data_IF_201552386587
#
_entry.id   IF_201552386587
#
_cell.length_a   1.000
_cell.length_b   1.000
_cell.length_c   1.000
_cell.angle_alpha   90.00
_cell.angle_beta   90.00
_cell.angle_gamma   90.00
#
_symmetry.space_group_name_H-M   'P 1'
#
loop_
_entity.id
_entity.type
_entity.pdbx_description
1 polymer ?
#
# COMPACT_ATOMS: atom_id res chain seq x y z
N UNK A 1 0.71 -11.46 13.05
CA UNK A 1 1.01 -11.46 14.52
C UNK A 1 1.56 -9.91 14.83
N UNK A 2 2.69 -9.23 13.34
CA UNK A 2 3.46 -7.96 13.72
C UNK A 2 1.98 -7.12 14.01
N UNK A 3 0.93 -7.05 13.31
CA UNK A 3 -0.24 -5.93 13.08
C UNK A 3 -1.05 -6.41 14.65
N UNK A 4 -1.40 -7.19 15.07
CA UNK A 4 -1.72 -7.10 16.37
C UNK A 4 -1.20 -6.49 17.78
N UNK A 5 0.52 -7.02 17.41
CA UNK A 5 1.49 -6.21 18.44
C UNK A 5 1.18 -4.81 18.06
N UNK A 6 1.27 -3.93 17.37
CA UNK A 6 1.15 -2.91 16.64
C UNK A 6 -0.37 -2.58 17.63
N UNK A 7 -1.54 -3.07 16.83
CA UNK A 7 -3.26 -2.36 17.88
C UNK A 7 -2.87 -2.80 18.72
N UNK A 8 -2.99 -3.94 19.37
CA UNK A 8 -2.20 -3.59 21.28
C UNK A 8 -1.78 -2.27 21.65
N UNK A 9 -0.65 -2.11 21.28
CA UNK A 9 -0.05 -0.62 21.62
C UNK A 9 -0.62 0.76 21.63
N UNK A 10 -1.96 1.12 20.36
CA UNK A 10 -2.82 1.20 20.22
C UNK A 10 -2.19 2.17 18.66
N UNK A 11 -1.57 1.31 17.91
CA UNK A 11 -0.80 1.62 16.44
C UNK A 11 -0.93 0.93 15.46
N UNK A 12 -0.33 1.35 14.22
CA UNK A 12 -0.60 0.58 12.98
C UNK A 12 0.70 0.75 12.36
N UNK A 13 0.90 0.42 10.98
CA UNK A 13 1.90 0.27 10.21
C UNK A 13 1.95 1.48 9.80
N UNK A 14 1.03 2.70 9.41
CA UNK A 14 0.90 3.55 8.58
C UNK A 14 1.31 4.85 9.93
N UNK A 15 1.40 4.60 11.45
CA UNK A 15 1.34 5.44 12.25
C UNK A 15 3.04 5.88 12.05
N UNK A 16 3.36 6.80 12.01
CA UNK A 16 4.38 7.54 12.16
C UNK A 16 5.13 8.21 13.34
N UNK A 17 4.53 8.07 14.59
CA UNK A 17 4.43 8.13 16.04
C UNK A 17 5.70 7.36 16.11
N UNK A 18 6.30 7.05 17.55
CA UNK A 18 7.43 6.21 18.23
C UNK A 18 5.94 5.00 18.65
N UNK A 19 6.38 4.08 18.41
CA UNK A 19 5.65 2.94 19.41
C UNK A 19 6.32 2.86 20.61
N UNK A 20 4.64 2.91 21.34
CA UNK A 20 4.97 2.81 22.64
C UNK A 20 4.61 1.09 23.19
N UNK A 21 5.87 0.71 23.51
CA UNK A 21 5.37 -0.98 24.13
C UNK A 21 4.69 -0.59 25.62
N UNK A 22 4.63 0.24 26.49
CA UNK A 22 4.29 0.18 27.71
C UNK A 22 2.62 0.19 27.78
N UNK A 23 1.93 0.56 26.37
CA UNK A 23 1.09 0.39 26.13
C UNK A 23 0.37 -0.80 26.46
N UNK A 24 1.22 -1.98 25.51
CA UNK A 24 0.11 -3.31 25.82
C UNK A 24 0.70 -3.80 27.28
N UNK A 25 -0.52 -3.95 27.99
CA UNK A 25 -0.71 -5.53 28.56
C UNK A 25 0.47 -6.04 29.21
N UNK A 26 1.12 -6.40 30.41
CA UNK A 26 1.69 -7.51 30.57
C UNK A 26 1.75 -8.88 30.11
N UNK A 27 -0.04 -9.29 30.44
CA UNK A 27 -0.49 -10.42 30.10
C UNK A 27 -0.33 -11.03 28.16
N UNK A 28 -0.67 -9.68 27.67
CA UNK A 28 -0.52 -9.62 26.49
C UNK A 28 0.70 -9.75 25.23
N UNK A 29 1.74 -9.41 26.09
CA UNK A 29 3.01 -9.20 26.03
C UNK A 29 3.04 -10.69 26.18
N UNK A 30 3.36 -10.97 26.99
CA UNK A 30 3.83 -12.65 27.34
C UNK A 30 3.10 -13.85 26.75
N UNK A 31 2.01 -13.45 26.13
CA UNK A 31 1.02 -14.38 24.91
C UNK A 31 1.64 -14.35 23.97
N UNK A 32 1.64 -12.53 23.71
CA UNK A 32 2.70 -12.50 21.79
C UNK A 32 3.69 -13.07 21.95
N UNK A 33 4.68 -13.14 23.07
CA UNK A 33 5.98 -13.55 23.19
C UNK A 33 5.98 -15.78 23.17
N UNK A 34 4.78 -15.64 23.53
CA UNK A 34 4.93 -17.11 23.62
C UNK A 34 4.58 -17.79 22.28
N UNK A 35 3.20 -17.15 21.02
CA UNK A 35 3.26 -17.59 20.22
C UNK A 35 4.45 -17.10 19.43
N UNK A 36 5.41 -16.23 19.32
CA UNK A 36 6.08 -15.93 18.70
C UNK A 36 7.25 -16.62 18.88
N UNK A 37 7.44 -17.70 19.11
CA UNK A 37 8.08 -18.50 19.66
C UNK A 37 7.69 -19.76 19.30
N UNK A 38 6.43 -19.92 19.40
CA UNK A 38 5.76 -20.96 18.10
C UNK A 38 5.68 -20.87 17.00
N UNK A 39 5.38 -19.95 16.21
CA UNK A 39 5.87 -19.24 14.92
C UNK A 39 7.26 -19.45 14.45
N UNK A 40 8.42 -19.17 15.58
CA UNK A 40 9.42 -19.09 14.81
C UNK A 40 9.44 -20.73 15.02
N UNK A 41 9.59 -21.80 15.86
CA UNK A 41 9.53 -23.05 15.60
C UNK A 41 9.01 -24.03 14.35
N UNK A 42 7.66 -23.40 14.59
CA UNK A 42 6.75 -24.11 13.01
C UNK A 42 7.10 -23.71 11.96
N UNK A 43 7.88 -22.03 11.33
CA UNK A 43 8.12 -21.42 9.75
C UNK A 43 9.22 -22.28 9.68
N UNK A 44 10.53 -21.91 10.61
CA UNK A 44 11.98 -22.46 9.93
C UNK A 44 12.63 -23.76 11.60
N UNK A 45 12.45 -24.35 11.56
CA UNK A 45 11.95 -25.25 13.20
C UNK A 45 13.87 -25.69 13.39
N UNK A 46 14.65 -26.26 12.55
CA UNK A 46 16.05 -26.26 13.07
C UNK A 46 17.02 -26.10 12.09
N UNK A 47 16.18 -25.19 11.07
CA UNK A 47 17.26 -24.42 9.62
C UNK A 47 18.53 -23.53 10.34
N UNK A 48 19.81 -23.66 9.73
CA UNK A 48 21.00 -23.61 10.14
C UNK A 48 20.64 -21.97 9.78
N UNK A 49 20.13 -21.69 8.85
CA UNK A 49 20.18 -20.08 8.16
C UNK A 49 18.91 -19.47 7.93
N UNK A 50 18.44 -18.64 8.13
CA UNK A 50 16.61 -18.40 7.83
C UNK A 50 16.74 -16.65 7.99
N UNK A 51 15.73 -16.48 6.73
CA UNK A 51 15.87 -14.55 6.28
C UNK A 51 14.27 -14.61 6.90
N UNK A 52 14.04 -13.19 7.60
CA UNK A 52 13.23 -13.09 8.33
C UNK A 52 12.67 -11.74 7.06
N UNK A 53 11.69 -11.36 6.62
CA UNK A 53 11.34 -9.57 6.50
C UNK A 53 10.07 -9.65 6.44
N UNK A 54 9.92 -8.56 7.44
CA UNK A 54 8.71 -7.86 7.60
C UNK A 54 8.98 -6.41 7.79
N UNK A 55 8.09 -5.27 7.35
CA UNK A 55 8.93 -3.77 7.38
C UNK A 55 8.19 -3.17 8.83
N UNK A 56 7.63 -4.12 9.44
CA UNK A 56 7.28 -3.60 11.16
C UNK A 56 8.12 -4.15 11.61
N UNK A 57 8.93 -5.04 11.52
CA UNK A 57 10.58 -5.76 12.31
C UNK A 57 11.27 -4.50 13.31
N UNK A 58 11.03 -3.39 11.70
CA UNK A 58 12.22 -2.13 12.34
C UNK A 58 11.71 -1.47 13.52
N UNK A 59 10.20 -1.47 13.91
CA UNK A 59 9.59 -0.67 15.00
C UNK A 59 9.32 -1.57 16.12
N UNK A 60 9.84 -2.88 16.06
CA UNK A 60 9.00 -4.11 16.79
C UNK A 60 10.88 -5.18 17.61
N UNK A 61 11.84 -4.35 16.88
CA UNK A 61 12.47 -5.03 17.81
C UNK A 61 13.08 -5.57 18.93
N UNK A 62 12.18 -3.93 19.50
CA UNK A 62 12.14 -4.41 21.44
C UNK A 62 11.49 -5.37 21.40
N UNK A 63 11.00 -6.05 21.01
CA UNK A 63 9.93 -6.97 21.40
C UNK A 63 10.65 -8.44 20.83
N UNK A 64 11.15 -8.21 19.47
CA UNK A 64 11.73 -9.40 18.70
C UNK A 64 13.02 -10.29 19.59
N UNK A 65 14.03 -8.71 19.84
CA UNK A 65 15.07 -9.28 20.54
C UNK A 65 14.99 -10.11 21.44
N UNK A 66 14.32 -10.30 22.27
CA UNK A 66 14.39 -11.21 23.37
C UNK A 66 13.67 -12.22 22.93
N UNK A 67 12.81 -12.87 22.08
CA UNK A 67 12.52 -13.94 21.20
C UNK A 67 13.21 -14.63 20.52
N UNK A 68 14.46 -13.40 20.07
CA UNK A 68 15.71 -14.71 19.31
C UNK A 68 16.25 -14.78 20.02
N UNK A 69 16.78 -13.94 21.23
CA UNK A 69 17.50 -14.29 21.95
C UNK A 69 17.52 -15.79 22.79
N UNK A 70 16.14 -15.68 23.12
CA UNK A 70 15.79 -16.82 23.53
C UNK A 70 15.44 -18.12 22.86
N UNK A 71 15.51 -18.17 21.75
CA UNK A 71 15.54 -18.95 20.43
C UNK A 71 16.88 -19.28 20.42
N UNK A 72 17.79 -18.85 20.99
CA UNK A 72 19.37 -18.61 20.82
C UNK A 72 19.67 -18.37 19.01
N UNK A 73 18.92 -17.52 18.80
CA UNK A 73 19.31 -17.47 17.56
C UNK A 73 20.36 -16.04 17.11
N UNK A 74 21.31 -16.47 16.42
CA UNK A 74 22.12 -15.18 16.13
C UNK A 74 21.86 -14.60 14.68
N UNK A 75 21.40 -13.41 15.26
CA UNK A 75 20.72 -12.27 14.26
C UNK A 75 21.36 -11.00 13.60
N UNK A 76 21.23 -10.81 12.18
CA UNK A 76 21.97 -9.96 11.52
C UNK A 76 20.63 -9.01 11.17
N UNK A 77 21.44 -7.96 11.22
CA UNK A 77 20.14 -6.82 10.32
C UNK A 77 20.76 -6.59 9.12
N UNK A 78 19.49 -6.31 8.74
CA UNK A 78 20.37 -5.83 6.69
C UNK A 78 19.20 -4.75 6.46
N UNK A 79 19.71 -3.75 6.76
CA UNK A 79 18.58 -2.56 6.31
C UNK A 79 18.76 -1.78 4.73
N UNK A 80 17.87 -2.52 3.66
CA UNK A 80 17.98 -1.77 2.47
C UNK A 80 17.68 -0.46 2.67
N UNK A 81 18.25 0.67 1.94
CA UNK A 81 18.11 1.80 1.80
C UNK A 81 17.25 2.17 0.62
N UNK A 82 15.87 2.63 0.53
CA UNK A 82 15.51 2.75 -0.99
C UNK A 82 15.44 4.56 -0.91
N UNK A 83 15.01 5.47 -1.82
CA UNK A 83 14.89 6.89 -1.95
C UNK A 83 13.75 6.39 -0.95
N UNK A 84 13.27 8.07 -0.21
CA UNK A 84 12.05 8.69 0.52
C UNK A 84 10.88 8.51 -0.35
N UNK A 85 11.46 9.60 -1.19
CA UNK A 85 10.13 10.28 -2.53
C UNK A 85 9.79 8.60 -3.57
N UNK A 86 10.73 7.72 -3.93
CA UNK A 86 9.98 6.49 -4.32
C UNK A 86 9.38 5.53 -3.58
N UNK A 87 9.87 5.38 -2.28
CA UNK A 87 8.74 4.99 -1.31
C UNK A 87 7.45 5.29 -0.85
N UNK A 88 7.13 6.91 -1.12
CA UNK A 88 6.47 8.24 -0.92
C UNK A 88 5.36 7.85 -2.11
N UNK A 89 5.98 7.50 -3.26
CA UNK A 89 5.26 7.62 -4.33
C UNK A 89 4.81 6.13 -4.56
N UNK A 90 5.12 5.45 -4.27
CA UNK A 90 4.96 3.36 -4.22
C UNK A 90 3.73 3.36 -3.27
N UNK A 91 3.96 4.29 -2.00
CA UNK A 91 2.46 4.30 -1.24
C UNK A 91 1.53 4.76 -1.48
N UNK A 92 2.02 6.02 -2.36
CA UNK A 92 0.93 7.00 -2.78
C UNK A 92 -0.05 5.89 -3.96
N UNK A 93 0.63 5.18 -4.55
CA UNK A 93 0.29 3.96 -6.12
C UNK A 93 -0.64 2.62 -5.18
N UNK A 94 -0.11 2.25 -3.96
CA UNK A 94 -0.60 1.28 -3.93
C UNK A 94 -1.66 1.73 -2.79
N UNK A 95 -1.63 2.52 -1.74
CA UNK A 95 -2.34 3.04 -0.80
C UNK A 95 -3.44 4.43 -0.40
N UNK A 96 -2.93 5.00 -1.64
CA UNK A 96 -3.72 6.63 -1.53
C UNK A 96 -2.97 7.51 -0.87
N UNK A 97 -2.27 7.25 0.04
CA UNK A 97 -1.29 7.88 1.13
C UNK A 97 -0.33 9.27 -0.09
N UNK A 98 -0.41 10.34 0.68
CA UNK A 98 0.30 11.31 -0.05
C UNK A 98 1.85 10.87 -0.12
N UNK A 99 2.60 11.45 -0.99
CA UNK A 99 3.62 11.46 -1.11
C UNK A 99 4.44 11.60 0.24
N UNK A 100 3.88 12.77 1.09
CA UNK A 100 5.20 13.40 1.47
C UNK A 100 4.36 12.67 2.86
N UNK A 101 3.23 12.13 3.17
CA UNK A 101 2.92 11.12 4.00
C UNK A 101 3.70 10.20 4.55
N UNK A 102 4.17 9.34 2.99
CA UNK A 102 4.99 8.58 2.71
C UNK A 102 6.25 8.82 3.03
N UNK A 103 6.96 10.28 2.63
CA UNK A 103 8.05 10.34 3.13
C UNK A 103 8.13 10.45 4.69
N UNK A 104 6.67 10.63 5.76
CA UNK A 104 6.94 10.96 6.83
C UNK A 104 6.84 9.22 7.40
N UNK A 105 6.51 8.48 7.02
CA UNK A 105 6.30 7.07 7.31
C UNK A 105 8.05 6.45 7.19
N UNK A 106 8.46 6.92 5.99
CA UNK A 106 9.82 6.33 5.38
C UNK A 106 10.97 7.05 6.89
N UNK A 107 10.73 8.08 6.77
CA UNK A 107 11.57 8.35 8.23
C UNK A 107 11.29 7.81 9.33
N UNK A 108 10.25 7.99 9.72
CA UNK A 108 10.33 6.85 11.49
C UNK A 108 10.75 6.10 11.09
N UNK A 109 10.55 5.32 10.06
CA UNK A 109 10.80 3.71 9.88
C UNK A 109 12.49 3.23 10.12
N UNK A 110 13.05 4.22 8.87
CA UNK A 110 14.21 4.08 8.86
C UNK A 110 15.03 4.37 10.34
N UNK A 111 14.73 5.43 10.97
CA UNK A 111 15.05 6.34 12.16
C UNK A 111 14.98 4.99 13.09
N UNK A 112 13.71 4.27 13.51
CA UNK A 112 13.90 2.99 14.30
C UNK A 112 14.67 1.90 13.76
N UNK A 113 14.33 1.77 12.61
CA UNK A 113 15.49 0.33 12.09
C UNK A 113 17.38 0.80 12.43
N UNK A 114 17.53 1.93 12.35
CA UNK A 114 18.65 2.26 12.25
C UNK A 114 19.25 2.32 13.95
N UNK A 115 18.14 2.59 14.86
CA UNK A 115 18.43 2.65 16.25
C UNK A 115 18.31 1.31 17.24
N UNK A 116 17.30 0.57 16.49
CA UNK A 116 16.94 -0.74 17.32
C UNK A 116 17.98 -2.06 16.88
N UNK A 117 18.89 -1.49 15.34
CA UNK A 117 19.80 -2.29 14.92
C UNK A 117 21.29 -2.16 15.50
N UNK A 118 21.36 -1.12 15.83
CA UNK A 118 23.14 -0.25 16.63
C UNK A 118 23.97 -1.71 17.62
N UNK A 119 23.16 -2.07 18.23
CA UNK A 119 24.02 -3.43 18.86
C UNK A 119 23.92 -4.96 18.33
N UNK A 120 23.62 -4.73 17.23
CA UNK A 120 23.53 -6.13 16.11
C UNK A 120 24.51 -6.09 15.24
N UNK A 121 25.16 -6.93 14.75
CA UNK A 121 25.83 -7.55 13.52
C UNK A 121 24.76 -6.84 12.44
N UNK A 122 24.95 -5.75 12.00
CA UNK A 122 24.50 -5.29 10.62
C UNK A 122 24.93 -4.39 9.66
N UNK A 123 24.09 -4.52 8.37
CA UNK A 123 24.81 -3.67 7.21
C UNK A 123 23.51 -3.00 6.48
N UNK A 124 23.94 -2.05 6.37
CA UNK A 124 23.05 -1.28 5.30
C UNK A 124 23.41 -1.60 3.85
N UNK A 125 22.09 -1.55 2.57
CA UNK A 125 22.20 -1.64 2.07
C UNK A 125 21.47 -0.42 1.11
N UNK A 126 22.16 -0.17 -0.23
CA UNK A 126 21.51 0.97 -1.00
C UNK A 126 21.27 0.52 -1.95
N UNK A 127 19.72 0.40 -2.12
CA UNK A 127 19.21 -0.14 -3.26
C UNK A 127 19.08 -0.06 -4.70
N UNK A 128 19.88 1.02 -4.90
CA UNK A 128 20.15 1.33 -6.18
C UNK A 128 21.21 0.38 -6.66
N UNK A 129 22.50 0.59 -5.88
CA UNK A 129 23.88 -0.22 -5.98
C UNK A 129 23.46 -1.61 -5.82
N UNK A 130 22.50 -2.17 -5.08
CA UNK A 130 21.97 -3.58 -5.17
C UNK A 130 21.63 -4.27 -6.58
N UNK A 131 20.88 -3.19 -7.17
CA UNK A 131 20.08 -3.11 -8.54
C UNK A 131 20.91 -3.33 -9.16
N UNK A 132 22.21 -2.31 -9.35
CA UNK A 132 23.02 -2.39 -10.01
C UNK A 132 23.67 -3.60 -10.23
N UNK A 133 24.90 -3.56 -8.84
CA UNK A 133 25.44 -5.01 -8.90
C UNK A 133 25.42 -5.85 -7.77
N UNK A 134 24.15 -6.53 -7.44
CA UNK A 134 24.04 -7.57 -6.77
C UNK A 134 25.05 -7.99 -5.93
N UNK A 135 26.15 -8.73 -6.59
CA UNK A 135 27.19 -9.63 -6.02
C UNK A 135 28.16 -8.69 -5.62
N UNK A 136 28.34 -7.12 -5.90
CA UNK A 136 29.28 -6.34 -5.31
C UNK A 136 28.78 -6.37 -3.62
N UNK A 137 27.30 -5.82 -3.85
CA UNK A 137 26.54 -5.43 -2.65
C UNK A 137 26.53 -6.94 -2.16
N UNK A 138 26.35 -8.19 -2.06
CA UNK A 138 25.68 -8.90 -0.97
C UNK A 138 27.71 -9.11 -0.66
N UNK A 139 28.26 -9.02 -1.15
CA UNK A 139 30.01 -9.01 -1.04
C UNK A 139 30.31 -8.22 0.22
N UNK A 140 29.75 -6.92 -0.30
CA UNK A 140 30.19 -6.16 0.83
C UNK A 140 29.00 -6.46 2.49
N UNK A 141 27.79 -6.60 2.37
CA UNK A 141 26.99 -7.26 3.55
C UNK A 141 27.69 -8.39 4.14
N UNK A 142 28.44 -9.34 3.61
CA UNK A 142 29.03 -10.58 3.77
C UNK A 142 30.24 -10.39 4.87
N UNK A 143 31.23 -9.40 3.72
CA UNK A 143 31.84 -8.67 4.79
C UNK A 143 32.04 -8.09 6.27
N UNK A 144 30.88 -7.20 6.33
CA UNK A 144 30.40 -6.42 7.30
C UNK A 144 30.03 -7.24 7.94
N UNK A 145 29.50 -8.21 8.39
CA UNK A 145 28.80 -9.70 8.89
C UNK A 145 29.86 -10.59 9.29
N UNK A 146 30.87 -10.68 8.59
CA UNK A 146 31.44 -11.77 8.75
C UNK A 146 30.90 -13.23 8.27
N UNK A 147 30.14 -13.71 7.04
CA UNK A 147 28.98 -14.37 6.97
C UNK A 147 29.22 -14.98 5.34
N UNK A 148 29.36 -16.10 5.25
CA UNK A 148 29.76 -16.58 4.12
C UNK A 148 27.91 -17.37 3.49
N UNK A 149 27.31 -16.90 2.59
CA UNK A 149 26.66 -16.83 2.08
C UNK A 149 26.13 -18.70 1.76
N UNK A 150 25.33 -19.18 1.91
CA UNK A 150 24.69 -20.60 2.24
C UNK A 150 25.33 -20.85 0.71
N UNK A 151 24.61 -20.07 -0.17
CA UNK A 151 24.25 -20.06 -1.88
C UNK A 151 24.64 -19.30 -2.70
N UNK A 152 26.67 -19.13 -2.77
CA UNK A 152 27.27 -18.44 -3.34
C UNK A 152 27.75 -18.91 -4.70
N UNK A 153 27.04 -19.36 -5.74
CA UNK A 153 27.33 -19.73 -6.44
C UNK A 153 26.87 -19.33 -7.83
N UNK A 154 27.18 -19.44 -9.03
CA UNK A 154 26.97 -18.71 -10.21
C UNK A 154 25.53 -18.78 -10.88
N UNK A 155 24.79 -20.18 -10.53
CA UNK A 155 23.82 -20.63 -10.71
C UNK A 155 22.29 -19.58 -9.60
N UNK A 156 22.76 -19.82 -8.46
CA UNK A 156 21.60 -18.75 -7.62
C UNK A 156 21.81 -17.20 -8.10
N UNK A 157 23.06 -16.51 -9.02
CA UNK A 157 23.31 -15.34 -9.29
C UNK A 157 22.47 -15.07 -10.50
N UNK A 158 22.12 -16.04 -11.15
CA UNK A 158 21.74 -15.84 -12.58
C UNK A 158 20.15 -16.38 -11.95
N UNK A 159 19.22 -16.91 -11.38
CA UNK A 159 18.29 -17.16 -10.61
C UNK A 159 17.80 -16.15 -9.86
N UNK A 160 18.78 -14.79 -9.31
CA UNK A 160 18.29 -13.78 -8.78
C UNK A 160 18.38 -12.51 -10.00
N UNK A 161 18.76 -12.56 -10.98
CA UNK A 161 19.44 -11.70 -11.59
C UNK A 161 17.81 -11.91 -12.80
N UNK A 162 17.43 -13.10 -12.85
CA UNK A 162 16.31 -13.03 -13.53
C UNK A 162 15.03 -12.78 -12.51
N UNK A 163 14.95 -12.82 -11.67
CA UNK A 163 13.83 -12.61 -10.78
C UNK A 163 13.82 -10.63 -10.44
N UNK A 164 15.25 -10.22 -10.29
CA UNK A 164 15.11 -8.95 -9.86
C UNK A 164 15.43 -8.57 -11.29
N UNK A 165 14.00 -8.01 -12.21
CA UNK A 165 14.74 -6.80 -13.12
C UNK A 165 14.54 -5.98 -13.05
N UNK A 166 15.08 -4.87 -13.78
CA UNK A 166 14.73 -3.44 -13.90
C UNK A 166 13.50 -2.87 -13.48
N UNK A 167 12.38 -3.85 -14.31
CA UNK A 167 11.10 -3.62 -14.44
C UNK A 167 10.29 -3.24 -13.23
N UNK A 168 11.28 -4.31 -11.81
CA UNK A 168 10.47 -4.08 -10.94
C UNK A 168 10.66 -2.88 -9.71
N UNK A 169 11.31 -1.89 -10.64
CA UNK A 169 11.82 -0.61 -10.08
C UNK A 169 10.75 0.48 -10.94
N UNK A 170 9.55 0.70 -10.70
CA UNK A 170 8.63 1.59 -11.44
C UNK A 170 8.45 2.67 -11.14
N UNK A 171 9.03 3.15 -9.99
CA UNK A 171 9.39 4.67 -9.13
C UNK A 171 10.70 4.76 -9.46
N UNK A 172 11.69 5.74 -10.14
CA UNK A 172 12.71 6.04 -10.48
C UNK A 172 13.07 7.93 -9.81
N UNK A 173 14.03 8.06 -9.18
CA UNK A 173 14.05 9.20 -8.38
C UNK A 173 15.32 10.00 -8.72
N UNK A 174 15.75 10.99 -9.43
CA UNK A 174 17.06 11.43 -9.49
C UNK A 174 17.46 12.20 -8.69
N UNK A 175 18.83 12.57 -8.22
CA UNK A 175 18.90 13.38 -6.59
C UNK A 175 18.60 14.50 -7.41
N UNK A 176 18.54 15.16 -8.01
CA UNK A 176 18.05 17.03 -8.55
C UNK A 176 16.53 16.65 -7.86
N UNK A 177 15.47 15.63 -8.33
CA UNK A 177 14.36 15.38 -8.00
C UNK A 177 13.63 15.37 -6.39
N UNK A 178 14.89 14.58 -6.08
CA UNK A 178 15.09 14.29 -4.64
C UNK A 178 15.44 15.48 -3.70
N UNK A 179 15.86 16.34 -4.48
CA UNK A 179 16.25 17.85 -3.78
C UNK A 179 15.21 18.51 -3.69
N UNK A 180 14.42 18.60 -4.89
CA UNK A 180 13.87 19.56 -5.54
C UNK A 180 12.21 19.65 -4.68
N UNK A 181 11.55 18.60 -4.49
CA UNK A 181 10.41 17.76 -4.44
C UNK A 181 10.14 18.09 -3.20
N UNK A 182 8.84 18.91 -3.15
CA UNK A 182 7.94 19.64 -2.11
C UNK A 182 7.65 18.83 -0.69
N UNK A 183 7.64 17.81 -0.86
CA UNK A 183 7.11 15.96 0.06
C UNK A 183 8.91 15.78 0.62
N UNK A 184 10.04 15.99 0.36
CA UNK A 184 10.84 15.44 0.75
C UNK A 184 11.84 16.77 1.29
N UNK A 185 11.19 17.08 2.93
CA UNK A 185 11.80 17.91 3.67
C UNK A 185 13.68 17.88 3.96
N UNK A 186 14.00 18.94 4.50
CA UNK A 186 15.34 19.14 5.16
C UNK A 186 15.49 17.73 5.95
N UNK A 187 15.09 17.20 6.50
CA UNK A 187 14.74 16.55 7.36
C UNK A 187 14.99 15.24 7.09
N UNK A 188 13.81 14.78 5.65
CA UNK A 188 14.22 13.26 4.88
C UNK A 188 15.41 13.46 4.54
N UNK A 189 16.03 14.72 4.01
CA UNK A 189 16.85 14.48 2.74
C UNK A 189 17.91 14.31 3.79
N UNK A 190 18.85 15.27 4.91
CA UNK A 190 19.68 14.69 5.81
C UNK A 190 19.66 13.08 6.21
N UNK A 191 18.72 12.58 6.38
CA UNK A 191 18.37 10.83 7.05
C UNK A 191 18.97 10.46 6.21
N UNK A 192 18.40 10.54 4.92
CA UNK A 192 18.82 9.97 3.68
C UNK A 192 20.24 9.76 3.10
N UNK A 193 20.92 10.90 3.17
CA UNK A 193 22.35 11.21 3.11
C UNK A 193 22.77 10.42 3.90
N UNK A 194 22.93 10.40 5.54
CA UNK A 194 22.96 10.10 6.48
C UNK A 194 22.89 8.03 6.41
N UNK A 195 22.05 7.83 6.25
CA UNK A 195 21.81 6.38 6.07
C UNK A 195 22.36 5.77 4.40
N UNK A 196 22.84 6.75 3.78
CA UNK A 196 23.82 6.26 2.32
C UNK A 196 24.83 6.15 3.00
N UNK A 197 25.55 7.10 3.61
CA UNK A 197 27.19 6.79 4.17
C UNK A 197 27.61 5.84 5.46
N UNK A 198 26.28 4.98 5.98
CA UNK A 198 26.43 4.07 6.30
C UNK A 198 26.81 2.34 5.62
N UNK A 199 26.44 2.84 4.43
CA UNK A 199 26.27 2.02 3.33
C UNK A 199 28.28 1.21 3.29
N UNK A 200 28.84 1.97 3.85
CA UNK A 200 30.30 1.63 3.28
C UNK A 200 31.07 1.26 5.37
N UNK A 201 30.64 2.05 6.17
CA UNK A 201 30.38 1.39 7.88
C UNK A 201 29.46 1.81 8.19
N UNK A 202 28.98 0.62 8.86
CA UNK A 202 27.11 0.68 9.79
C UNK A 202 27.42 0.82 10.92
N UNK A 203 28.83 1.21 11.55
CA UNK A 203 29.23 1.58 12.65
C UNK A 203 30.18 3.37 12.52
N UNK A 204 30.06 4.06 11.56
CA UNK A 204 30.21 5.23 11.71
C UNK A 204 29.98 6.01 12.78
N UNK A 205 30.80 6.25 13.67
CA UNK A 205 30.38 7.21 15.03
C UNK A 205 30.41 8.22 14.43
N UNK A 206 30.62 9.03 13.72
CA UNK A 206 30.35 10.43 13.17
C UNK A 206 28.88 10.41 12.67
N UNK A 207 28.68 9.37 11.13
CA UNK A 207 27.26 9.70 11.00
C UNK A 207 26.24 9.06 12.12
N UNK A 208 26.67 8.11 12.96
CA UNK A 208 25.81 7.92 13.80
C UNK A 208 25.31 8.86 15.27
N UNK A 209 26.27 9.86 15.44
CA UNK A 209 26.00 10.86 16.14
C UNK A 209 24.87 11.92 14.91
N UNK A 210 25.27 12.18 13.97
CA UNK A 210 24.66 12.94 13.10
C UNK A 210 22.77 12.23 12.47
N UNK A 211 22.77 10.66 12.90
CA UNK A 211 21.20 10.28 13.36
C UNK A 211 21.09 10.67 14.44
N UNK A 212 21.77 10.32 15.37
CA UNK A 212 21.00 10.80 16.72
C UNK A 212 20.46 12.45 16.66
N UNK A 213 21.20 13.33 16.01
CA UNK A 213 20.66 14.97 16.90
C UNK A 213 19.78 15.05 15.24
N UNK A 214 18.81 14.22 14.38
CA UNK A 214 18.52 14.26 13.79
C UNK A 214 16.70 13.65 14.08
N UNK A 215 17.11 12.64 14.92
CA UNK A 215 16.12 11.67 15.54
C UNK A 215 15.58 12.36 16.89
N UNK A 216 16.49 13.16 17.46
CA UNK A 216 16.31 14.08 18.13
C UNK A 216 15.04 15.23 17.95
N UNK A 217 15.73 15.72 16.72
CA UNK A 217 15.02 17.16 16.02
C UNK A 217 13.52 16.64 15.34
N UNK A 218 13.59 14.91 15.30
CA UNK A 218 12.23 14.88 14.44
C UNK A 218 11.35 14.48 16.35
N UNK A 219 11.88 13.86 16.92
CA UNK A 219 10.90 13.66 18.16
C UNK A 219 10.16 14.93 18.85
N UNK A 220 11.58 16.09 18.79
CA UNK A 220 10.71 17.15 19.04
C UNK A 220 9.81 17.97 18.42
N UNK A 221 9.59 17.60 16.98
CA UNK A 221 8.30 18.36 15.95
C UNK A 221 7.57 17.36 16.13
N UNK A 222 7.47 15.75 16.58
CA UNK A 222 6.70 15.13 16.26
C UNK A 222 5.63 15.59 17.61
N UNK A 223 6.29 15.59 18.60
CA UNK A 223 5.34 16.36 19.98
C UNK A 223 4.62 17.48 19.74
N UNK A 224 5.23 18.60 18.90
CA UNK A 224 4.21 19.74 18.45
C UNK A 224 3.00 19.27 17.69
N UNK A 225 3.10 18.21 16.31
CA UNK A 225 2.48 18.19 15.35
C UNK A 225 1.31 16.82 15.81
N UNK A 226 1.60 15.91 16.57
CA UNK A 226 0.88 15.02 17.16
C UNK A 226 -0.72 14.96 17.26
N UNK A 227 -0.89 15.82 18.23
CA UNK A 227 -1.99 16.58 18.87
C UNK A 227 -2.99 17.16 17.47
N UNK A 228 -2.21 17.97 17.00
CA UNK A 228 -3.00 18.46 15.87
C UNK A 228 -3.24 17.76 14.58
N UNK A 229 -2.45 16.69 14.22
CA UNK A 229 -2.58 15.70 13.26
C UNK A 229 -3.44 14.79 13.60
N UNK A 230 -3.78 13.71 15.00
CA UNK A 230 -4.98 13.08 15.54
C UNK A 230 -6.05 14.14 15.57
N UNK A 231 -6.66 15.09 15.89
CA UNK A 231 -7.85 15.98 15.72
C UNK A 231 -8.31 15.87 14.32
N UNK A 232 -7.24 16.13 13.14
CA UNK A 232 -7.42 16.03 11.71
C UNK A 232 -7.98 15.24 11.35
N UNK A 233 -7.11 14.19 11.91
CA UNK A 233 -7.66 12.71 11.32
C UNK A 233 -8.94 11.71 11.86
N UNK A 234 -9.48 12.41 13.12
CA UNK A 234 -10.59 12.11 13.55
C UNK A 234 -11.26 12.90 12.74
N UNK A 235 -11.52 13.88 12.52
CA UNK A 235 -11.98 14.80 11.89
C UNK A 235 -12.78 14.56 10.21
N UNK A 236 -11.46 14.06 10.04
CA UNK A 236 -11.75 13.26 9.00
C UNK A 236 -12.32 12.08 8.67
N UNK A 237 -12.03 11.76 9.38
CA UNK A 237 -12.82 9.98 10.06
C UNK A 237 -14.36 10.42 10.25
N UNK A 238 -14.77 11.17 11.07
CA UNK A 238 -15.90 11.62 11.46
C UNK A 238 -16.78 12.03 10.14
N UNK A 239 -16.07 12.93 9.54
CA UNK A 239 -16.72 13.76 8.31
C UNK A 239 -17.25 12.53 6.81
N UNK A 240 -16.34 11.52 6.67
CA UNK A 240 -16.16 10.42 5.79
C UNK A 240 -17.51 9.60 6.55
N UNK A 241 -17.49 9.11 7.65
CA UNK A 241 -18.52 7.90 8.11
C UNK A 241 -19.87 8.64 8.02
N UNK A 242 -20.33 9.95 8.69
CA UNK A 242 -21.59 10.92 8.18
C UNK A 242 -21.58 10.70 7.19
N UNK A 243 -21.05 11.38 5.84
CA UNK A 243 -21.15 11.06 4.10
C UNK A 243 -21.43 9.46 3.88
N UNK A 244 -20.65 8.72 4.39
CA UNK A 244 -21.45 7.69 3.92
C UNK A 244 -22.46 6.80 5.12
N UNK A 245 -22.98 7.25 5.71
CA UNK A 245 -24.28 7.27 6.62
C UNK A 245 -25.47 8.23 5.53
N UNK A 246 -25.45 8.98 5.27
CA UNK A 246 -26.08 9.54 4.60
C UNK A 246 -26.31 8.96 3.01
N UNK A 247 -24.98 8.98 2.20
CA UNK A 247 -25.30 7.38 1.39
C UNK A 247 -26.08 6.54 1.46
N UNK A 248 -25.54 5.71 2.35
CA UNK A 248 -26.63 4.48 2.78
C UNK A 248 -28.27 4.93 3.21
N UNK A 249 -28.27 6.49 3.70
CA UNK A 249 -29.83 6.72 3.99
C UNK A 249 -30.22 6.67 2.62
N UNK A 250 -29.96 7.64 1.92
CA UNK A 250 -30.10 7.97 0.25
C UNK A 250 -30.47 6.70 -0.51
N UNK A 251 -29.48 5.52 -0.17
CA UNK A 251 -29.91 4.44 -0.91
C UNK A 251 -31.16 3.68 -0.24
N UNK A 252 -31.49 3.70 0.89
CA UNK A 252 -32.41 2.70 1.50
C UNK A 252 -33.67 3.44 1.44
N UNK A 253 -33.73 4.62 0.95
CA UNK A 253 -35.06 5.97 0.63
C UNK A 253 -35.11 5.62 -0.77
N UNK A 254 -34.24 5.56 -1.90
CA UNK A 254 -34.51 4.94 -3.46
C UNK A 254 -34.83 3.50 -3.97
N UNK A 255 -34.51 2.42 -2.68
CA UNK A 255 -35.01 1.33 -2.81
C UNK A 255 -36.47 1.20 -2.24
N UNK A 256 -36.43 1.97 -1.25
CA UNK A 256 -37.95 1.84 -0.78
C UNK A 256 -39.12 2.43 -1.68
N UNK A 257 -38.31 3.49 -2.37
CA UNK A 257 -39.53 4.71 -3.59
C UNK A 257 -39.49 3.39 -4.64
N UNK A 258 -38.85 2.45 -4.81
CA UNK A 258 -39.04 1.27 -6.23
C UNK A 258 -39.58 0.26 -5.35
N UNK A 259 -39.58 -0.45 -4.93
CA UNK A 259 -40.88 -1.19 -3.33
C UNK A 259 -41.95 -0.42 -3.98
N UNK A 260 -42.49 0.71 -3.29
CA UNK A 260 -43.55 1.16 -3.35
C UNK A 260 -43.96 1.40 -4.97
N UNK A 261 -42.88 1.96 -5.78
CA UNK A 261 -43.86 1.86 -6.91
C UNK A 261 -43.91 0.73 -7.85
N UNK A 262 -43.21 -0.68 -7.29
CA UNK A 262 -43.63 -2.07 -7.49
C UNK A 262 -44.85 -2.47 -7.23
N UNK A 263 -45.28 -1.95 -5.99
CA UNK A 263 -46.62 -2.29 -5.30
C UNK A 263 -47.80 -2.03 -5.97
N UNK A 264 -47.44 -0.50 -5.96
CA UNK A 264 -48.51 0.74 -6.83
C UNK A 264 -48.98 0.07 -7.88
N UNK A 265 -47.78 -0.57 -9.11
CA UNK A 265 -47.83 -1.31 -10.17
C UNK A 265 -48.77 -2.93 -9.98
N UNK A 266 -48.59 -3.72 -8.73
CA UNK A 266 -49.20 -4.49 -8.87
C UNK A 266 -50.26 -4.42 -8.43
N UNK A 267 -51.08 -3.23 -7.82
CA UNK A 267 -52.65 -2.76 -7.49
C UNK A 267 -53.20 -2.49 -8.54
N UNK A 268 -52.88 -1.80 -9.84
CA UNK A 268 -54.05 -0.78 -10.53
C UNK A 268 -53.41 -1.94 -12.02
N UNK A 269 -54.54 -2.55 -12.21
CA UNK A 269 -55.16 -3.01 -13.76
C UNK A 269 -54.87 -3.42 -14.51
N UNK A 270 -55.16 -4.13 -15.09
CA UNK A 270 -55.05 -5.18 -16.38
C UNK A 270 -54.82 -4.35 -17.81
N UNK A 271 -53.50 -3.85 -18.08
CA UNK A 271 -53.84 -3.21 -19.01
C UNK A 271 -52.36 -3.62 -19.89
N UNK A 272 -52.86 -4.51 -20.62
CA UNK A 272 -51.71 -5.34 -21.48
C UNK A 272 -51.10 -4.41 -22.23
N UNK A 273 -49.55 -4.11 -22.01
CA UNK A 273 -48.26 -2.96 -22.90
C UNK A 273 -48.03 -3.91 -23.26
N UNK A 274 -48.03 -3.27 -24.81
CA UNK A 274 -47.33 -3.67 -25.78
C UNK A 274 -45.42 -3.25 -25.65
N UNK A 275 -44.71 -3.90 -25.74
CA UNK A 275 -43.46 -3.17 -25.60
C UNK A 275 -43.42 -2.27 -27.01
N UNK A 276 -43.62 -1.40 -27.03
CA UNK A 276 -42.64 -0.68 -28.07
C UNK A 276 -41.49 -0.65 -27.52
N UNK A 277 -40.83 -1.42 -29.00
CA UNK A 277 -39.48 -1.70 -29.34
C UNK A 277 -38.57 -0.37 -29.60
N UNK A 278 -37.91 0.58 -28.51
CA UNK A 278 -36.90 1.45 -29.39
C UNK A 278 -35.52 0.65 -29.25
N UNK A 279 -34.89 0.17 -30.40
CA UNK A 279 -33.77 -0.43 -30.97
C UNK A 279 -32.82 0.89 -30.36
N UNK A 280 -32.44 0.59 -29.07
CA UNK A 280 -30.96 1.10 -28.69
C UNK A 280 -29.85 0.38 -29.27
N UNK A 281 -29.08 0.90 -30.62
CA UNK A 281 -28.44 0.13 -31.06
C UNK A 281 -27.32 -0.26 -30.43
N UNK A 282 -27.04 -1.50 -30.99
CA UNK A 282 -26.28 -2.58 -30.49
C UNK A 282 -24.98 -2.68 -31.59
N UNK A 283 -24.68 -0.97 -31.19
CA UNK A 283 -23.06 -0.98 -31.67
C UNK A 283 -22.39 -1.94 -31.25
N UNK A 284 -21.33 -2.93 -31.68
CA UNK A 284 -20.27 -3.55 -31.06
C UNK A 284 -19.13 -2.47 -30.60
N UNK A 285 -18.74 -3.18 -29.80
CA UNK A 285 -17.59 -1.60 -28.76
C UNK A 285 -16.67 -1.74 -30.18
N UNK A 286 -15.64 -0.79 -30.37
CA UNK A 286 -14.29 -0.49 -31.53
C UNK A 286 -13.52 -1.23 -30.41
N UNK A 287 -12.72 -2.18 -31.00
CA UNK A 287 -11.23 -2.43 -30.51
C UNK A 287 -10.30 -1.11 -29.38
N UNK A 288 -10.49 0.01 -30.10
CA UNK A 288 -10.12 0.67 -29.28
C UNK A 288 -10.73 1.30 -28.04
N UNK A 289 -12.16 0.89 -27.67
CA UNK A 289 -12.80 1.13 -26.42
C UNK A 289 -12.62 -0.22 -25.80
N UNK A 290 -11.98 -1.05 -26.39
CA UNK A 290 -12.31 -2.25 -25.47
C UNK A 290 -10.62 -2.27 -24.55
N UNK A 291 -9.62 -1.75 -25.52
CA UNK A 291 -8.12 -1.33 -24.91
C UNK A 291 -8.34 -0.08 -24.14
N UNK A 292 -8.76 0.49 -24.04
CA UNK A 292 -9.21 1.54 -22.84
C UNK A 292 -9.70 1.45 -21.25
N UNK A 293 -10.53 0.37 -22.00
CA UNK A 293 -10.94 -0.52 -20.58
C UNK A 293 -9.79 -1.42 -20.12
N UNK A 294 -9.42 -2.42 -20.70
CA UNK A 294 -8.20 -3.49 -20.47
C UNK A 294 -7.01 -2.53 -20.01
N UNK A 295 -6.45 -1.53 -20.75
CA UNK A 295 -5.10 -1.04 -20.11
C UNK A 295 -5.71 0.13 -18.98
N UNK A 296 -6.42 0.01 -18.88
CA UNK A 296 -7.21 1.29 -17.68
C UNK A 296 -6.12 0.28 -16.47
N UNK A 297 -5.94 1.60 -15.32
CA UNK A 297 -5.40 1.00 -14.18
C UNK A 297 -6.45 0.98 -12.83
N UNK A 298 -7.65 1.34 -13.39
CA UNK A 298 -9.14 1.17 -12.55
C UNK A 298 -9.39 -0.09 -13.18
N UNK A 299 -9.32 -1.15 -13.88
CA UNK A 299 -9.95 -2.24 -14.90
C UNK A 299 -8.85 -3.31 -14.31
N UNK A 300 -9.99 -4.46 -13.33
CA UNK A 300 -8.92 -5.57 -12.58
C UNK A 300 -10.34 -7.28 -13.23
N UNK A 301 -10.04 -7.79 -14.28
CA UNK A 301 -10.19 -8.90 -14.50
C UNK A 301 -10.70 -9.58 -13.64
N UNK A 302 -9.98 -10.13 -12.60
CA UNK A 302 -9.94 -11.24 -12.10
C UNK A 302 -10.84 -10.74 -10.65
N UNK A 303 -10.59 -9.45 -10.17
CA UNK A 303 -11.77 -8.73 -9.46
C UNK A 303 -13.19 -8.45 -10.05
N UNK A 304 -13.07 -8.31 -11.14
CA UNK A 304 -14.50 -8.46 -11.92
C UNK A 304 -15.11 -9.44 -11.55
N UNK A 305 -14.73 -10.50 -12.00
CA UNK A 305 -14.85 -12.23 -12.30
C UNK A 305 -15.30 -12.62 -10.89
N UNK A 306 -14.76 -12.67 -9.63
CA UNK A 306 -14.76 -12.51 -8.43
C UNK A 306 -16.14 -12.01 -7.57
N UNK A 307 -16.22 -11.33 -8.03
CA UNK A 307 -17.71 -9.94 -7.97
C UNK A 307 -18.94 -10.37 -8.46
N UNK A 308 -18.72 -11.10 -9.91
CA UNK A 308 -19.51 -10.70 -10.51
C UNK A 308 -19.72 -12.48 -11.29
N UNK A 309 -20.18 -13.68 -10.49
CA UNK A 309 -19.96 -14.95 -10.63
C UNK A 309 -20.81 -15.33 -12.19
N UNK A 310 -21.92 -14.24 -12.38
CA UNK A 310 -22.99 -14.58 -13.46
C UNK A 310 -22.30 -14.49 -14.53
N UNK A 311 -21.35 -13.26 -14.56
CA UNK A 311 -20.29 -13.04 -16.08
C UNK A 311 -19.17 -14.27 -16.17
N UNK A 312 -18.44 -15.02 -15.01
CA UNK A 312 -17.09 -16.24 -14.73
C UNK A 312 -18.10 -17.28 -15.31
N UNK A 313 -19.58 -17.96 -14.63
CA UNK A 313 -19.82 -18.55 -15.45
C UNK A 313 -20.17 -18.70 -16.90
N UNK A 314 -20.36 -17.50 -17.50
CA UNK A 314 -21.06 -17.62 -19.15
C UNK A 314 -19.54 -17.57 -19.78
N UNK A 315 -18.29 -17.55 -18.64
CA UNK A 315 -16.75 -17.84 -19.76
C UNK A 315 -16.73 -16.29 -20.98
N UNK A 316 -17.87 -15.19 -20.60
CA UNK A 316 -17.68 -13.79 -21.53
C UNK A 316 -16.47 -13.03 -21.20
N UNK A 317 -15.49 -12.54 -21.57
CA UNK A 317 -14.59 -11.51 -21.14
C UNK A 317 -14.98 -10.43 -20.63
N UNK A 318 -14.42 -10.47 -19.34
CA UNK A 318 -14.54 -9.49 -18.36
C UNK A 318 -14.93 -7.84 -18.92
N UNK A 319 -13.61 -7.28 -19.50
CA UNK A 319 -13.48 -5.91 -20.31
C UNK A 319 -14.77 -6.01 -21.18
N UNK A 320 -14.84 -6.41 -21.68
CA UNK A 320 -16.32 -6.46 -22.81
C UNK A 320 -17.36 -6.82 -21.83
N UNK A 321 -17.40 -7.21 -21.14
CA UNK A 321 -18.79 -7.18 -20.70
C UNK A 321 -19.00 -6.17 -19.78
N UNK A 322 -18.35 -5.51 -18.84
CA UNK A 322 -18.09 -4.57 -18.05
C UNK A 322 -18.35 -3.41 -19.04
N UNK A 323 -18.00 -3.27 -20.52
CA UNK A 323 -17.77 -2.08 -21.65
C UNK A 323 -19.00 -2.13 -22.10
N UNK A 324 -19.82 -3.40 -22.55
CA UNK A 324 -21.50 -4.06 -22.79
C UNK A 324 -22.55 -3.51 -21.98
N UNK A 325 -22.36 -3.79 -20.76
CA UNK A 325 -23.56 -4.06 -19.36
C UNK A 325 -23.12 -3.80 -18.35
N UNK A 326 -22.08 -4.35 -17.74
CA UNK A 326 -21.69 -4.19 -16.21
C UNK A 326 -21.14 -2.65 -16.22
N UNK A 327 -21.14 -1.64 -16.70
CA UNK A 327 -21.20 -0.14 -16.80
C UNK A 327 -23.00 0.16 -16.58
N UNK A 328 -23.92 -0.32 -17.56
CA UNK A 328 -25.07 0.11 -17.74
C UNK A 328 -25.81 -0.14 -15.97
N UNK A 329 -25.27 -1.46 -15.71
CA UNK A 329 -25.98 -2.29 -14.42
C UNK A 329 -25.26 -1.59 -13.30
N UNK A 330 -24.21 -0.45 -13.27
CA UNK A 330 -23.82 -0.05 -12.31
C UNK A 330 -22.76 -1.02 -11.73
N UNK A 331 -21.90 -2.30 -11.94
CA UNK A 331 -21.14 -3.01 -11.31
C UNK A 331 -19.54 -2.11 -11.71
N UNK A 332 -18.86 -2.45 -10.35
CA UNK A 332 -17.86 -1.53 -10.51
C UNK A 332 -16.38 -2.39 -11.63
N UNK A 333 -15.64 -2.01 -12.21
CA UNK A 333 -14.73 -2.46 -13.18
C UNK A 333 -13.48 -2.88 -12.14
N UNK A 334 -13.51 -2.70 -11.09
CA UNK A 334 -12.42 -3.26 -9.91
C UNK A 334 -12.25 -2.10 -8.22
N UNK A 335 -11.24 -2.53 -7.31
CA UNK A 335 -11.55 -2.62 -6.44
C UNK A 335 -11.27 -0.85 -6.01
N UNK A 336 -10.86 0.03 -7.34
CA UNK A 336 -10.16 1.35 -6.94
C UNK A 336 -11.50 2.50 -8.22
N UNK A 337 -12.57 1.55 -8.57
CA UNK A 337 -13.41 2.29 -9.35
C UNK A 337 -14.67 2.76 -9.07
N UNK A 338 -15.42 3.49 -8.47
CA UNK A 338 -17.12 3.02 -8.45
C UNK A 338 -17.73 3.64 -9.51
N UNK A 339 -18.54 2.99 -10.44
CA UNK A 339 -19.67 2.88 -11.51
C UNK A 339 -20.34 3.78 -11.07
N UNK A 340 -20.82 3.97 -10.07
CA UNK A 340 -21.82 4.41 -9.31
C UNK A 340 -21.99 5.53 -8.75
N UNK A 341 -20.88 5.83 -8.28
CA UNK A 341 -20.43 6.88 -7.65
C UNK A 341 -19.76 8.42 -8.71
N UNK A 342 -19.23 7.67 -9.62
CA UNK A 342 -18.58 8.34 -10.85
C UNK A 342 -20.07 9.23 -11.45
N UNK A 343 -21.25 7.93 -11.63
CA UNK A 343 -22.08 8.74 -12.33
C UNK A 343 -22.60 9.76 -11.88
N UNK A 344 -22.96 9.51 -10.44
CA UNK A 344 -23.71 10.23 -9.23
C UNK A 344 -22.88 11.97 -9.21
N UNK A 345 -21.34 11.88 -9.26
CA UNK A 345 -20.52 13.00 -9.46
C UNK A 345 -20.68 13.75 -10.70
N UNK A 346 -21.26 12.96 -11.99
CA UNK A 346 -20.69 13.68 -12.87
C UNK A 346 -22.44 13.47 -13.54
N UNK A 347 -23.34 14.07 -13.83
CA UNK A 347 -24.74 13.68 -14.32
C UNK A 347 -24.69 13.76 -15.70
N UNK A 348 -23.87 14.85 -16.07
CA UNK A 348 -24.14 14.81 -17.41
C UNK A 348 -23.48 13.34 -18.15
N UNK A 349 -22.77 12.33 -17.76
CA UNK A 349 -22.12 11.76 -18.16
C UNK A 349 -23.32 10.45 -17.94
N UNK A 350 -23.95 10.39 -16.92
CA UNK A 350 -25.24 9.70 -16.37
C UNK A 350 -26.15 9.92 -17.53
N UNK A 351 -26.72 10.81 -18.05
CA UNK A 351 -27.37 11.10 -18.99
C UNK A 351 -27.20 10.91 -20.53
N UNK A 352 -25.77 11.00 -20.82
CA UNK A 352 -24.97 10.65 -22.08
C UNK A 352 -25.36 9.06 -22.10
N UNK A 353 -25.46 8.42 -20.97
CA UNK A 353 -25.48 6.89 -21.08
C UNK A 353 -24.04 6.03 -21.72
N UNK A 354 -22.91 7.23 -20.75
CA UNK A 354 -21.68 7.00 -21.84
C UNK A 354 -21.22 5.77 -20.81
N UNK A 355 -20.48 4.33 -21.30
CA UNK A 355 -19.98 4.04 -19.59
C UNK A 355 -18.92 4.72 -18.93
N UNK A 356 -19.27 4.86 -17.47
CA UNK A 356 -18.15 5.62 -17.14
C UNK A 356 -17.13 5.75 -16.85
N UNK A 357 -16.37 3.98 -16.47
CA UNK A 357 -14.75 4.11 -16.85
C UNK A 357 -14.27 4.61 -18.13
N UNK A 358 -15.04 4.45 -19.07
CA UNK A 358 -14.52 4.82 -20.65
C UNK A 358 -14.68 5.90 -21.06
N UNK A 359 -15.56 6.99 -20.04
CA UNK A 359 -15.91 8.39 -20.28
C UNK A 359 -14.58 8.98 -19.25
N UNK A 360 -14.33 8.42 -18.15
CA UNK A 360 -13.38 8.67 -17.50
C UNK A 360 -12.00 8.28 -18.03
N UNK A 361 -11.53 7.47 -19.07
CA UNK A 361 -10.04 6.92 -19.73
C UNK A 361 -10.00 8.27 -21.01
N UNK A 362 -10.93 8.30 -21.50
CA UNK A 362 -11.13 9.19 -22.69
C UNK A 362 -11.30 10.86 -22.84
N UNK A 363 -11.70 11.53 -21.95
CA UNK A 363 -12.07 12.22 -21.69
C UNK A 363 -12.00 12.85 -20.28
N UNK A 364 -12.51 12.14 -19.26
CA UNK A 364 -12.56 12.36 -17.80
C UNK A 364 -11.32 12.73 -17.19
N UNK A 365 -10.17 12.46 -17.67
CA UNK A 365 -8.46 12.80 -16.90
C UNK A 365 -8.50 13.91 -17.86
N UNK A 366 -9.03 14.03 -18.88
CA UNK A 366 -8.01 15.53 -19.83
C UNK A 366 -8.92 16.60 -18.98
N UNK A 367 -9.98 16.69 -18.57
CA UNK A 367 -10.97 17.45 -17.85
C UNK A 367 -10.70 17.56 -16.35
N UNK A 368 -9.62 16.61 -15.66
CA UNK A 368 -9.36 16.92 -14.15
C UNK A 368 -10.62 16.51 -13.56
N UNK A 369 -11.30 15.41 -14.17
CA UNK A 369 -12.32 14.63 -12.86
C UNK A 369 -11.73 13.26 -12.44
N UNK A 370 -12.51 13.69 -11.20
CA UNK A 370 -12.01 12.29 -10.04
C UNK A 370 -12.50 11.06 -10.55
N UNK A 371 -11.75 10.13 -10.59
CA UNK A 371 -11.83 9.09 -10.54
C UNK A 371 -12.86 8.69 -8.96
N UNK A 372 -13.68 8.47 -9.00
CA UNK A 372 -14.95 8.54 -7.91
C UNK A 372 -14.44 6.61 -7.16
N UNK A 373 -14.07 6.60 -5.92
CA UNK A 373 -13.93 5.30 -5.42
C UNK A 373 -15.04 4.95 -4.29
#
# INVERSE_FOLDING_TARGET
>A
MNDAILAAGGSDWKDWRRFNFAKIRKVEADAFRARAKEALAEEFGDVGFAVMKDPRMCRLMPFWGPVFADAKWSVRALLPIRSPLEVGQSLHCRDGLSPAYGCLLWLRHVLDAEIETRGMARAVLDWPQFLGDRRKALTRVSEQWGLIWPRWYEDAFSEVNEFVSSDLRHQRTSEAELAAHPAVNDLVRRTYTAMIDLVRDSRDSCVLKRLDDLRAGFETASAIFDLPMRESAKEAHRVRSEAAAELARAEDIMDRGKRKSRDSIRMGSRFVWKPRSKAASSRRPSAKELDAIRNSLFFNSEHYLAKNPDVRAAGVDAAFHYLVHGGREGRDPGPFFSTRAYLALYPDVAEAEVNALLHYETQGRRQNRIAAA
#
